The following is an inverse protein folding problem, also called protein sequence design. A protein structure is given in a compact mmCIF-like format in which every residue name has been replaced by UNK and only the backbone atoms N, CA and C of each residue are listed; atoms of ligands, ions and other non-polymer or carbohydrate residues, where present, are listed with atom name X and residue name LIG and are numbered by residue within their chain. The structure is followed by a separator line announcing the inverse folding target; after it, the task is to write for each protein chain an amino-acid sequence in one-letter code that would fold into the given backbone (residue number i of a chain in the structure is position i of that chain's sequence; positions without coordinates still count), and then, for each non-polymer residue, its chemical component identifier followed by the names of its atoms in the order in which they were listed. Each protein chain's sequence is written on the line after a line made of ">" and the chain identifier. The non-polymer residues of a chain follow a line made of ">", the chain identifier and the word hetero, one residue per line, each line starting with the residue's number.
data_IF_835266198626
#
_entry.id   IF_835266198626
#
_cell.length_a   1.000
_cell.length_b   1.000
_cell.length_c   1.000
_cell.angle_alpha   90.00
_cell.angle_beta   90.00
_cell.angle_gamma   90.00
#
_symmetry.space_group_name_H-M   'P 1'
#
loop_
_entity.id
_entity.type
_entity.pdbx_description
1 polymer ?
#
# COMPACT_ATOMS: atom_id res chain seq x y z
N UNK A 1 21.56 6.87 83.20
CA UNK A 1 22.53 6.17 82.22
C UNK A 1 22.19 5.09 82.17
N UNK A 2 22.04 4.69 81.21
CA UNK A 2 22.04 5.12 79.69
C UNK A 2 21.55 4.01 78.69
N UNK A 3 20.35 4.60 77.67
CA UNK A 3 20.05 4.00 76.74
C UNK A 3 20.26 3.80 75.77
N UNK A 4 21.06 2.44 75.00
CA UNK A 4 21.28 3.42 74.10
C UNK A 4 20.34 2.70 72.40
N UNK A 5 20.31 3.44 71.60
CA UNK A 5 18.93 3.02 70.84
C UNK A 5 19.74 2.59 69.49
N UNK A 6 19.61 1.49 69.12
CA UNK A 6 20.43 0.92 67.74
C UNK A 6 19.64 1.20 66.55
N UNK A 7 19.65 1.81 65.80
CA UNK A 7 18.88 2.80 64.93
C UNK A 7 19.32 1.36 63.47
N UNK A 8 18.93 0.82 63.20
CA UNK A 8 19.47 -0.13 61.44
C UNK A 8 18.87 0.87 60.58
N UNK A 9 19.36 1.41 60.01
CA UNK A 9 19.41 2.13 58.60
C UNK A 9 19.29 1.07 57.36
N UNK A 10 17.85 0.67 57.34
CA UNK A 10 17.79 0.06 56.16
C UNK A 10 18.55 1.42 54.68
N UNK A 11 19.60 0.88 53.87
CA UNK A 11 19.58 1.29 52.67
C UNK A 11 18.97 0.52 51.78
N UNK A 12 17.89 1.58 50.73
CA UNK A 12 17.32 1.04 49.65
C UNK A 12 18.06 1.33 48.85
N UNK A 13 18.59 0.01 48.32
CA UNK A 13 18.71 0.18 47.10
C UNK A 13 17.67 0.23 46.08
N UNK A 14 18.21 1.52 45.70
CA UNK A 14 17.55 1.72 44.11
C UNK A 14 17.83 1.54 43.00
N UNK A 15 17.82 -0.15 42.46
CA UNK A 15 18.18 -0.48 41.38
C UNK A 15 17.58 0.71 40.18
N UNK A 16 18.61 1.51 39.56
CA UNK A 16 18.11 1.79 38.73
C UNK A 16 18.20 0.67 37.46
N UNK A 17 17.29 0.43 36.73
CA UNK A 17 17.40 0.03 35.51
C UNK A 17 17.45 0.93 34.49
N UNK A 18 18.60 1.42 34.35
CA UNK A 18 19.48 1.51 32.84
C UNK A 18 18.32 1.26 31.98
N UNK A 19 17.14 1.10 31.64
CA UNK A 19 16.94 0.51 30.41
C UNK A 19 17.28 0.86 29.05
N UNK A 20 18.21 -0.09 28.55
CA UNK A 20 18.79 0.00 27.62
C UNK A 20 17.57 0.09 26.96
N UNK A 21 16.70 0.80 26.49
CA UNK A 21 15.74 1.05 25.03
C UNK A 21 16.67 1.07 24.02
N UNK A 22 17.20 -0.40 23.50
CA UNK A 22 18.16 -0.64 22.33
C UNK A 22 17.32 -0.14 21.18
N UNK A 23 17.31 0.78 20.61
CA UNK A 23 16.67 0.94 19.25
C UNK A 23 16.64 0.29 18.35
N UNK A 24 15.62 -0.61 18.47
CA UNK A 24 15.62 -1.62 17.75
C UNK A 24 15.62 -1.55 15.94
N UNK A 25 16.64 -2.15 15.35
CA UNK A 25 17.09 -1.78 14.16
C UNK A 25 15.29 -1.27 13.23
N UNK A 26 15.04 -0.64 12.44
CA UNK A 26 13.94 -0.94 11.68
C UNK A 26 13.95 -2.10 11.20
N UNK A 27 12.55 -2.31 11.26
CA UNK A 27 12.31 -3.65 10.57
C UNK A 27 12.02 -3.28 8.82
N UNK A 28 13.04 -4.08 8.48
CA UNK A 28 11.77 -4.40 6.97
C UNK A 28 11.10 -4.39 6.44
N UNK A 29 10.18 -4.04 5.55
CA UNK A 29 8.90 -4.67 5.22
C UNK A 29 9.22 -5.93 4.46
N UNK A 30 8.38 -6.40 4.63
CA UNK A 30 7.87 -7.89 3.44
C UNK A 30 8.26 -7.62 1.99
N UNK A 31 9.35 -8.09 1.59
CA UNK A 31 9.81 -7.71 -0.31
C UNK A 31 8.73 -9.12 -0.61
N UNK A 32 8.31 -9.82 -0.34
CA UNK A 32 7.44 -10.87 -1.25
C UNK A 32 6.06 -11.11 -0.33
N UNK A 33 4.58 -11.85 -1.28
CA UNK A 33 3.97 -12.22 -0.54
C UNK A 33 4.09 -13.18 0.80
N UNK A 34 4.65 -13.93 0.11
CA UNK A 34 5.05 -15.53 1.07
C UNK A 34 5.79 -15.15 2.27
N UNK A 35 6.14 -14.55 2.76
CA UNK A 35 7.06 -13.65 3.74
C UNK A 35 6.68 -13.17 4.73
N UNK A 36 4.98 -12.35 4.47
CA UNK A 36 4.28 -11.49 5.84
C UNK A 36 3.25 -11.27 5.18
N UNK A 37 2.91 -11.11 3.76
CA UNK A 37 1.59 -10.41 3.47
C UNK A 37 0.41 -11.17 3.90
N UNK A 38 0.76 -12.77 3.33
CA UNK A 38 -0.26 -13.84 3.82
C UNK A 38 -0.85 -13.73 4.91
N UNK A 39 -0.38 -13.11 6.24
CA UNK A 39 -0.36 -13.53 7.75
C UNK A 39 -1.64 -12.59 7.88
N UNK A 40 -2.23 -11.41 6.46
CA UNK A 40 -3.50 -10.57 6.72
C UNK A 40 -4.11 -10.91 6.21
N UNK A 41 -3.40 -11.79 4.38
CA UNK A 41 -4.11 -11.63 3.62
C UNK A 41 -4.92 -12.89 2.79
N UNK A 42 -4.43 -13.89 3.23
CA UNK A 42 -4.17 -15.34 3.12
C UNK A 42 -3.65 -15.72 1.98
N UNK A 43 -3.79 -16.91 1.32
CA UNK A 43 -3.09 -17.50 -0.21
C UNK A 43 -3.62 -16.11 -1.42
N UNK A 44 -2.37 -15.81 -1.95
CA UNK A 44 -2.54 -14.79 -2.94
C UNK A 44 -3.61 -15.46 -3.97
N UNK A 45 -3.54 -16.58 -3.68
CA UNK A 45 -4.64 -17.79 -4.45
C UNK A 45 -6.33 -18.07 -4.57
N UNK A 46 -6.33 -17.40 -3.64
CA UNK A 46 -7.40 -17.15 -2.72
C UNK A 46 -8.59 -16.35 -2.63
N UNK A 47 -9.39 -16.23 -2.59
CA UNK A 47 -10.31 -15.18 -2.51
C UNK A 47 -10.63 -13.93 -1.20
N UNK A 48 -9.72 -14.67 -0.25
CA UNK A 48 -10.20 -14.04 1.09
C UNK A 48 -9.43 -13.25 1.35
N UNK A 49 -9.66 -12.18 2.74
CA UNK A 49 -8.86 -11.59 3.04
C UNK A 49 -9.31 -11.74 4.33
N UNK A 50 -8.71 -11.38 5.35
CA UNK A 50 -8.73 -11.03 7.18
C UNK A 50 -9.44 -9.60 7.31
N UNK A 51 -9.76 -8.55 6.66
CA UNK A 51 -10.09 -7.65 6.61
C UNK A 51 -11.94 -7.62 6.41
N UNK A 52 -12.66 -7.61 7.38
CA UNK A 52 -13.95 -7.73 7.15
C UNK A 52 -14.66 -7.42 6.18
N UNK A 53 -16.18 -7.64 5.62
CA UNK A 53 -16.36 -6.81 4.28
C UNK A 53 -15.74 -7.12 3.07
N UNK A 54 -14.62 -7.41 3.17
CA UNK A 54 -13.52 -7.76 2.15
C UNK A 54 -13.53 -9.15 1.00
N UNK A 55 -14.29 -9.08 -0.09
CA UNK A 55 -14.52 -10.34 -0.35
C UNK A 55 -14.21 -9.99 -2.27
N UNK A 56 -12.98 -10.97 -2.30
CA UNK A 56 -12.46 -10.38 -3.97
C UNK A 56 -13.40 -11.28 -4.96
N UNK A 57 -14.08 -11.20 -6.28
CA UNK A 57 -14.82 -12.09 -6.63
C UNK A 57 -14.48 -13.21 -7.43
N UNK A 58 -12.88 -13.33 -7.13
CA UNK A 58 -11.67 -14.48 -7.55
C UNK A 58 -11.14 -14.32 -7.06
N UNK A 59 -9.89 -15.42 -6.93
CA UNK A 59 -8.25 -15.01 -6.49
C UNK A 59 -7.47 -14.15 -6.60
N UNK A 60 -7.62 -13.39 -5.75
CA UNK A 60 -6.47 -12.29 -5.66
C UNK A 60 -5.50 -12.03 -7.18
N UNK A 61 -4.95 -13.46 -7.32
CA UNK A 61 -3.46 -13.41 -8.22
C UNK A 61 -5.03 -12.95 -9.62
N UNK A 62 -5.94 -14.24 -9.60
CA UNK A 62 -6.58 -14.14 -11.12
C UNK A 62 -7.03 -12.65 -11.20
N UNK A 63 -7.88 -12.02 -10.32
CA UNK A 63 -7.92 -10.68 -10.68
C UNK A 63 -7.07 -9.59 -10.99
N UNK A 64 -5.45 -9.44 -10.33
CA UNK A 64 -4.70 -8.95 -10.87
C UNK A 64 -3.70 -9.43 -12.13
N UNK A 65 -4.32 -10.51 -12.53
CA UNK A 65 -3.96 -11.43 -13.78
C UNK A 65 -4.80 -10.52 -15.03
N UNK A 66 -5.90 -10.82 -14.98
CA UNK A 66 -6.93 -10.67 -16.01
C UNK A 66 -8.00 -9.94 -15.85
N UNK A 67 -8.18 -8.75 -14.35
CA UNK A 67 -8.91 -7.76 -14.45
C UNK A 67 -8.20 -6.75 -14.28
N UNK A 68 -7.77 -6.76 -13.53
CA UNK A 68 -6.25 -5.40 -13.52
C UNK A 68 -5.24 -5.44 -14.59
N UNK A 69 -4.89 -5.71 -15.06
CA UNK A 69 -3.62 -6.32 -15.97
C UNK A 69 -3.70 -7.08 -16.96
N UNK A 70 -3.38 -7.22 -18.30
CA UNK A 70 -3.59 -8.06 -19.54
C UNK A 70 -2.22 -9.20 -19.28
N UNK A 71 -2.20 -10.07 -18.53
CA UNK A 71 -1.09 -11.06 -18.22
C UNK A 71 0.34 -10.69 -18.06
N UNK A 72 0.07 -9.62 -17.61
CA UNK A 72 1.55 -8.89 -17.37
C UNK A 72 2.30 -9.49 -16.43
N UNK A 73 2.94 -10.55 -15.85
CA UNK A 73 2.90 -11.14 -14.99
C UNK A 73 4.78 -10.54 -14.34
N UNK A 74 5.65 -9.98 -15.51
CA UNK A 74 6.93 -9.62 -14.80
C UNK A 74 6.57 -8.22 -14.25
N UNK A 75 5.33 -7.42 -14.53
CA UNK A 75 5.00 -6.34 -13.35
C UNK A 75 5.31 -6.72 -12.14
N UNK A 76 4.86 -8.21 -11.63
CA UNK A 76 4.90 -7.72 -10.19
C UNK A 76 5.82 -9.17 -9.68
N UNK A 77 6.58 -10.05 -10.74
CA UNK A 77 7.15 -10.99 -10.37
C UNK A 77 8.53 -11.16 -11.18
N UNK A 78 9.48 -11.03 -10.11
CA UNK A 78 10.65 -11.58 -10.53
C UNK A 78 10.99 -12.92 -11.16
N UNK A 79 10.13 -13.82 -10.98
CA UNK A 79 9.91 -15.38 -11.47
C UNK A 79 8.40 -15.51 -11.26
N UNK A 80 7.74 -15.64 -12.28
CA UNK A 80 6.52 -16.44 -12.51
C UNK A 80 6.12 -17.34 -11.08
N UNK A 81 4.66 -17.09 -11.20
CA UNK A 81 4.88 -18.04 -9.96
C UNK A 81 3.23 -17.12 -9.03
N UNK A 82 2.80 -17.65 -7.93
CA UNK A 82 1.87 -17.17 -7.27
C UNK A 82 2.32 -15.94 -5.69
N UNK A 83 3.60 -15.62 -6.04
CA UNK A 83 4.58 -15.35 -5.10
C UNK A 83 4.53 -13.66 -5.76
N UNK A 84 4.03 -12.67 -5.63
CA UNK A 84 4.60 -11.04 -6.07
C UNK A 84 5.44 -10.34 -5.13
N UNK A 85 6.30 -10.02 -5.57
CA UNK A 85 7.19 -8.64 -4.79
C UNK A 85 6.89 -7.60 -4.60
N UNK A 86 7.04 -7.01 -3.52
CA UNK A 86 6.69 -5.73 -3.15
C UNK A 86 6.76 -4.32 -4.22
N UNK A 87 8.45 -4.05 -3.82
CA UNK A 87 9.19 -3.59 -4.84
C UNK A 87 9.97 -3.62 -5.36
N UNK A 88 10.31 -4.64 -6.13
CA UNK A 88 10.84 -5.10 -6.94
C UNK A 88 10.14 -5.95 -8.15
N UNK A 89 10.49 -6.20 -9.51
CA UNK A 89 10.14 -7.71 -10.00
C UNK A 89 10.69 -7.24 -11.24
N UNK A 90 10.96 -8.30 -12.82
CA UNK A 90 11.40 -7.77 -14.04
C UNK A 90 10.96 -6.72 -14.70
N UNK A 91 9.84 -6.47 -14.57
CA UNK A 91 8.89 -5.72 -15.67
C UNK A 91 8.73 -5.99 -17.33
N UNK A 92 7.79 -5.04 -17.39
CA UNK A 92 7.88 -5.59 -19.15
C UNK A 92 7.84 -4.22 -19.88
N UNK A 93 7.33 -4.53 -21.26
CA UNK A 93 8.11 -4.03 -22.11
C UNK A 93 6.83 -2.53 -21.75
N UNK A 94 7.51 -1.59 -21.20
CA UNK A 94 6.99 -0.21 -20.97
C UNK A 94 6.18 0.02 -19.64
N UNK A 95 7.03 -1.00 -19.21
CA UNK A 95 6.40 -0.87 -17.25
C UNK A 95 7.74 -1.35 -16.57
N UNK A 96 8.17 -0.44 -15.89
CA UNK A 96 9.23 -0.66 -14.99
C UNK A 96 9.21 -1.50 -13.67
N UNK A 97 9.92 -2.20 -13.51
CA UNK A 97 9.92 -3.62 -12.63
C UNK A 97 9.52 -2.92 -11.00
N UNK A 98 8.83 -3.07 -10.73
CA UNK A 98 8.08 -2.32 -9.39
C UNK A 98 7.42 -3.17 -8.52
N UNK A 99 7.04 -3.71 -9.28
CA UNK A 99 6.01 -5.37 -8.00
C UNK A 99 4.51 -4.44 -7.50
N UNK A 100 4.30 -4.94 -6.25
CA UNK A 100 2.82 -4.16 -5.97
C UNK A 100 2.85 -2.72 -6.17
N UNK A 101 4.07 -1.97 -5.50
CA UNK A 101 3.50 -0.57 -5.49
C UNK A 101 4.22 -0.22 -6.36
N UNK A 102 3.83 -0.73 -7.56
CA UNK A 102 3.62 0.33 -8.80
C UNK A 102 2.33 0.52 -9.10
N UNK A 103 1.21 0.37 -8.42
CA UNK A 103 -0.23 0.73 -8.34
C UNK A 103 -0.29 1.03 -7.14
N UNK A 104 0.41 0.20 -5.43
CA UNK A 104 0.04 0.69 -4.39
C UNK A 104 0.97 1.40 -3.42
N UNK A 105 1.72 1.93 -4.46
CA UNK A 105 2.81 2.75 -3.69
C UNK A 105 2.95 4.27 -4.12
N UNK A 106 4.21 4.59 -2.90
CA UNK A 106 4.58 6.20 -3.52
C UNK A 106 6.08 5.96 -4.15
N UNK A 107 6.08 6.51 -5.12
CA UNK A 107 8.08 6.88 -5.00
C UNK A 107 8.02 8.52 -4.11
N UNK A 108 8.74 8.57 -3.32
CA UNK A 108 9.21 9.63 -2.12
C UNK A 108 10.60 10.36 -3.49
N UNK A 109 11.29 9.56 -3.79
CA UNK A 109 11.64 10.37 -4.61
C UNK A 109 11.61 9.67 -6.42
N UNK A 110 11.44 10.14 -6.76
CA UNK A 110 10.98 9.81 -8.28
C UNK A 110 12.30 9.86 -8.94
N UNK A 111 12.80 8.81 -9.54
CA UNK A 111 13.95 8.56 -10.23
C UNK A 111 15.50 8.50 -9.20
N UNK A 112 15.20 8.27 -7.81
CA UNK A 112 16.56 8.02 -7.12
C UNK A 112 15.95 6.28 -6.73
N UNK A 113 16.49 5.19 -6.81
CA UNK A 113 16.59 3.88 -6.08
C UNK A 113 16.25 4.25 -4.38
N UNK A 114 15.14 4.42 -3.89
CA UNK A 114 15.01 4.00 -2.39
C UNK A 114 14.78 2.92 -2.15
N UNK A 115 14.66 2.90 -0.68
CA UNK A 115 13.49 1.34 -0.08
C UNK A 115 12.73 1.29 0.36
N UNK A 116 11.69 2.89 0.37
CA UNK A 116 10.57 2.89 0.91
C UNK A 116 9.19 2.67 -0.36
N UNK A 117 9.83 2.85 -1.36
CA UNK A 117 8.26 2.57 -1.77
C UNK A 117 7.18 1.55 -1.29
N UNK A 118 7.71 0.67 -0.37
CA UNK A 118 6.46 -0.02 0.51
C UNK A 118 6.11 0.61 1.46
N UNK A 119 6.63 2.09 2.20
CA UNK A 119 5.99 2.46 3.06
C UNK A 119 4.78 3.79 2.65
N UNK A 120 4.39 3.75 1.86
CA UNK A 120 2.92 4.53 1.47
C UNK A 120 2.02 2.98 1.14
N UNK A 121 2.58 2.46 0.73
CA UNK A 121 1.47 0.92 0.91
C UNK A 121 1.44 0.59 2.64
N UNK A 122 2.72 0.37 3.21
CA UNK A 122 1.75 0.34 4.74
C UNK A 122 1.01 1.21 5.36
N UNK A 123 1.39 2.00 5.38
CA UNK A 123 0.38 3.50 5.84
C UNK A 123 -1.04 3.15 5.33
N UNK A 124 -1.21 3.21 4.09
CA UNK A 124 -2.67 2.94 3.22
C UNK A 124 -2.80 1.43 4.06
N UNK A 125 -2.64 0.41 3.92
CA UNK A 125 -2.80 -0.71 4.88
C UNK A 125 -3.85 -0.04 6.21
N UNK A 126 -2.92 0.52 7.03
CA UNK A 126 -3.00 1.42 8.29
C UNK A 126 -4.55 1.80 8.48
N UNK A 127 -4.22 2.81 7.26
CA UNK A 127 -5.26 4.00 7.33
C UNK A 127 -7.22 2.52 6.69
N UNK A 128 -6.41 2.24 5.98
CA UNK A 128 -8.22 0.85 5.46
C UNK A 128 -8.63 -0.07 6.42
N UNK A 129 -7.75 0.19 7.45
CA UNK A 129 -7.96 -1.20 8.81
C UNK A 129 -7.42 -2.27 8.55
N UNK A 130 -6.38 -2.54 7.35
CA UNK A 130 -5.58 -3.82 7.12
C UNK A 130 -4.94 -4.59 8.46
N UNK A 131 -5.12 -5.71 8.62
CA UNK A 131 -4.44 -6.38 10.38
C UNK A 131 -5.45 -6.43 11.05
N UNK A 132 -4.92 -7.13 12.17
CA UNK A 132 -3.57 -7.44 12.70
C UNK A 132 -3.02 -8.92 11.81
N UNK A 133 -1.75 -9.04 11.51
CA UNK A 133 -1.04 -10.28 11.36
C UNK A 133 -1.61 -11.35 12.52
N UNK A 134 -0.99 -13.08 12.19
CA UNK A 134 -1.13 -13.51 13.05
C UNK A 134 -0.57 -13.59 14.35
N UNK A 135 0.40 -12.21 14.57
CA UNK A 135 0.85 -12.06 15.74
C UNK A 135 -0.03 -11.14 16.23
N UNK A 136 -0.61 -10.59 16.12
CA UNK A 136 -1.73 -9.44 16.08
C UNK A 136 -1.06 -7.82 16.28
N UNK A 137 -0.39 -7.91 15.19
CA UNK A 137 0.20 -6.44 14.58
C UNK A 137 0.19 -6.05 13.66
N UNK A 138 -0.05 -4.65 13.44
CA UNK A 138 -0.18 -4.02 12.42
C UNK A 138 1.10 -3.32 11.98
N UNK A 139 1.56 -3.03 10.81
CA UNK A 139 2.39 -2.58 10.02
C UNK A 139 3.07 -1.00 10.50
N UNK A 140 2.11 -0.41 11.03
CA UNK A 140 2.55 1.02 12.12
C UNK A 140 3.00 0.65 13.31
N UNK A 141 3.12 -0.62 14.05
CA UNK A 141 3.53 -1.00 15.04
C UNK A 141 5.34 -1.24 14.93
N UNK A 142 5.60 -1.45 14.10
CA UNK A 142 6.88 -1.17 13.97
C UNK A 142 7.13 -0.43 12.80
N UNK A 143 6.80 0.44 12.14
CA UNK A 143 6.87 1.35 11.08
C UNK A 143 5.70 2.64 11.00
N UNK A 144 6.45 3.41 12.52
CA UNK A 144 5.69 4.63 13.12
C UNK A 144 5.56 5.79 12.19
N UNK A 145 7.00 5.67 11.54
CA UNK A 145 7.43 6.82 10.47
C UNK A 145 7.02 6.86 8.67
N UNK A 146 6.04 6.44 8.90
CA UNK A 146 6.01 5.87 7.15
C UNK A 146 5.01 7.05 6.13
N UNK A 147 5.91 7.14 5.21
CA UNK A 147 4.96 8.70 4.56
C UNK A 147 3.62 8.92 3.74
N UNK A 148 3.23 10.08 4.03
CA UNK A 148 1.88 10.34 3.42
C UNK A 148 1.44 9.22 2.09
N UNK A 149 1.02 8.47 2.36
CA UNK A 149 0.18 7.85 0.74
C UNK A 149 0.14 8.89 -0.37
N UNK A 150 0.20 8.31 -1.72
CA UNK A 150 -0.42 9.81 -2.29
C UNK A 150 -2.05 9.92 -2.74
N UNK A 151 -2.19 10.79 -2.82
CA UNK A 151 -4.02 11.16 -2.80
C UNK A 151 -4.64 9.97 -4.17
N UNK A 152 -5.91 10.17 -3.83
CA UNK A 152 -6.56 10.09 -4.96
C UNK A 152 -6.34 9.95 -6.53
N UNK A 153 -6.17 11.55 -6.79
CA UNK A 153 -5.70 12.49 -7.84
C UNK A 153 -4.14 12.47 -8.45
N UNK A 154 -3.70 11.89 -7.35
CA UNK A 154 -2.20 11.70 -7.78
C UNK A 154 -2.11 10.08 -7.95
N UNK A 155 -1.54 9.80 -9.70
CA UNK A 155 -1.49 9.03 -10.31
C UNK A 155 -0.42 7.90 -9.90
N UNK A 156 -0.29 6.61 -9.67
CA UNK A 156 1.00 5.73 -9.28
C UNK A 156 1.19 5.54 -10.57
N UNK A 157 2.63 4.73 -10.86
CA UNK A 157 3.43 4.39 -11.70
C UNK A 157 3.00 3.30 -12.96
N UNK A 158 2.10 2.49 -12.64
CA UNK A 158 1.67 2.26 -13.93
C UNK A 158 0.28 2.39 -14.20
N UNK A 159 -0.19 3.35 -13.85
CA UNK A 159 -1.58 3.68 -14.13
C UNK A 159 -1.91 4.52 -15.57
N UNK A 160 -2.77 4.00 -16.19
CA UNK A 160 -2.49 4.23 -17.73
C UNK A 160 -1.31 3.59 -18.51
N UNK A 161 -0.62 2.92 -18.56
CA UNK A 161 -0.08 2.31 -19.02
C UNK A 161 -0.21 0.91 -19.91
N UNK A 162 0.51 0.91 -20.98
CA UNK A 162 -0.49 -0.35 -21.87
C UNK A 162 -0.41 -1.49 -20.90
N UNK A 163 -1.73 -2.44 -21.28
CA UNK A 163 -2.25 -3.47 -20.55
C UNK A 163 -1.93 -3.25 -19.21
N UNK A 164 -2.37 -2.12 -18.59
CA UNK A 164 -3.13 -1.92 -17.66
C UNK A 164 -4.49 -1.55 -17.28
N UNK A 165 -5.49 -2.49 -16.41
CA UNK A 165 -6.75 -1.81 -16.95
C UNK A 165 -7.06 -0.66 -16.08
N UNK A 166 -5.87 0.07 -14.65
CA UNK A 166 -6.21 0.67 -13.88
C UNK A 166 -6.14 2.29 -14.03
N UNK A 167 -6.65 3.42 -14.50
CA UNK A 167 -6.65 4.39 -15.61
C UNK A 167 -6.57 5.36 -14.69
N UNK A 168 -8.12 5.14 -13.55
CA UNK A 168 -8.41 6.04 -12.76
C UNK A 168 -8.65 5.83 -11.30
N UNK A 169 -7.76 6.45 -10.32
CA UNK A 169 -8.28 6.36 -8.72
C UNK A 169 -8.99 7.24 -8.50
N UNK A 170 -9.86 8.23 -9.32
CA UNK A 170 -10.85 8.91 -8.70
C UNK A 170 -11.68 8.33 -10.07
N UNK A 171 -12.60 7.06 -10.09
CA UNK A 171 -13.77 6.79 -11.12
C UNK A 171 -14.93 8.34 -11.02
N UNK A 172 -15.75 8.36 -12.00
CA UNK A 172 -16.52 9.03 -11.81
C UNK A 172 -18.03 8.35 -11.81
N UNK A 173 -18.14 7.27 -11.92
CA UNK A 173 -19.15 6.34 -12.39
C UNK A 173 -19.77 5.61 -10.88
N UNK A 174 -19.26 5.91 -9.76
CA UNK A 174 -19.34 5.50 -8.46
C UNK A 174 -19.38 4.07 -8.34
N UNK A 175 -18.75 3.06 -8.88
CA UNK A 175 -18.71 1.57 -9.42
C UNK A 175 -17.15 1.09 -8.85
N UNK A 176 -16.02 1.79 -8.06
CA UNK A 176 -15.10 1.42 -7.89
C UNK A 176 -15.03 0.31 -6.80
N UNK A 177 -14.18 -0.75 -7.63
CA UNK A 177 -14.20 -2.30 -6.64
C UNK A 177 -12.90 -2.38 -6.94
N UNK A 178 -12.66 -1.76 -5.64
CA UNK A 178 -11.34 -2.58 -5.00
C UNK A 178 -10.41 -3.99 -5.43
N UNK A 179 -11.82 -5.07 -5.69
CA UNK A 179 -11.60 -6.30 -5.89
C UNK A 179 -11.63 -6.53 -7.49
N UNK A 180 -11.87 -5.94 -8.26
CA UNK A 180 -12.15 -6.58 -9.28
C UNK A 180 -12.27 -5.53 -10.66
N UNK A 181 -12.87 -4.33 -10.46
CA UNK A 181 -13.26 -3.81 -11.84
C UNK A 181 -12.45 -3.34 -12.40
N UNK A 182 -11.00 -3.22 -12.12
CA UNK A 182 -10.03 -2.48 -12.87
C UNK A 182 -10.07 -1.19 -12.91
N UNK A 183 -11.01 -0.28 -12.59
CA UNK A 183 -11.75 1.10 -13.35
C UNK A 183 -10.61 1.90 -11.91
N UNK A 184 -10.68 1.59 -10.69
CA UNK A 184 -9.89 2.54 -9.84
C UNK A 184 -9.43 1.99 -8.50
N UNK A 185 -8.50 2.51 -7.82
CA UNK A 185 -8.09 2.31 -6.03
C UNK A 185 -7.81 3.52 -5.62
N UNK A 186 -8.66 3.37 -4.43
CA UNK A 186 -8.50 3.83 -2.73
C UNK A 186 -6.40 3.91 -2.78
N UNK A 187 -6.11 5.14 -3.34
CA UNK A 187 -4.71 5.65 -3.20
C UNK A 187 -3.69 5.80 -1.61
N UNK A 188 -4.83 5.76 -1.13
CA UNK A 188 -4.05 6.27 0.73
C UNK A 188 -5.10 5.84 2.04
N UNK A 189 -6.40 4.80 0.96
CA UNK A 189 -6.35 3.82 2.45
C UNK A 189 -7.63 5.01 3.29
N UNK A 190 -7.88 5.86 3.05
CA UNK A 190 -8.73 6.52 3.81
C UNK A 190 -10.09 6.43 4.04
N UNK A 191 -10.46 6.02 2.87
CA UNK A 191 -11.77 4.94 2.50
C UNK A 191 -13.10 5.37 2.25
N UNK A 192 -12.89 6.98 1.83
CA UNK A 192 -13.96 7.40 0.87
C UNK A 192 -13.27 7.10 -0.54
N UNK A 193 -14.42 7.14 -1.81
CA UNK A 193 -14.26 7.02 -3.07
C UNK A 193 -14.60 7.86 -3.59
N UNK A 194 -14.28 7.97 -5.34
CA UNK A 194 -14.95 8.87 -6.24
C UNK A 194 -14.88 10.09 -5.77
N UNK A 195 -16.29 10.94 -6.57
CA UNK A 195 -16.84 12.15 -6.00
C UNK A 195 -17.23 12.12 -4.28
N UNK A 196 -17.19 11.00 -3.64
CA UNK A 196 -17.38 11.29 -2.13
C UNK A 196 -15.60 11.76 -1.51
N UNK A 197 -15.01 11.11 -1.85
CA UNK A 197 -13.46 11.50 -1.72
C UNK A 197 -13.06 12.75 -1.92
N UNK A 198 -12.57 13.34 -0.91
CA UNK A 198 -12.08 15.03 -1.21
C UNK A 198 -11.15 15.30 -2.03
N UNK A 199 -10.10 13.93 -2.14
CA UNK A 199 -8.77 14.22 -2.98
C UNK A 199 -9.44 14.02 -4.30
N UNK A 200 -10.81 13.73 -4.67
CA UNK A 200 -11.01 13.32 -6.32
C UNK A 200 -12.23 14.84 -6.54
N UNK A 201 -11.93 15.59 -6.68
CA UNK A 201 -12.41 16.99 -7.00
C UNK A 201 -13.74 16.62 -8.50
N UNK A 202 -14.25 16.64 -8.58
CA UNK A 202 -15.43 16.77 -9.60
C UNK A 202 -15.36 18.34 -10.04
N UNK A 203 -14.25 18.04 -11.14
CA UNK A 203 -14.59 19.55 -11.59
C UNK A 203 -15.33 20.09 -12.27
N UNK A 204 -16.53 20.88 -12.44
CA UNK A 204 -17.38 22.02 -12.91
C UNK A 204 -17.56 21.31 -14.09
N UNK A 205 -16.50 20.71 -15.39
CA UNK A 205 -16.73 20.67 -16.39
C UNK A 205 -16.71 19.10 -16.67
N UNK A 206 -16.53 18.31 -15.59
CA UNK A 206 -16.78 16.39 -15.66
C UNK A 206 -15.25 16.18 -16.21
N UNK A 207 -14.56 16.44 -15.86
CA UNK A 207 -13.01 16.47 -16.11
C UNK A 207 -11.92 16.43 -14.85
N UNK A 208 -10.95 15.25 -14.79
CA UNK A 208 -10.14 15.35 -13.71
C UNK A 208 -8.91 16.05 -14.09
N UNK A 209 -8.83 17.06 -13.18
CA UNK A 209 -7.27 17.97 -13.89
C UNK A 209 -6.04 17.27 -13.80
N UNK A 210 -5.67 16.99 -14.75
CA UNK A 210 -4.15 16.36 -15.04
C UNK A 210 -4.17 14.95 -16.04
N UNK A 211 -5.65 14.48 -16.07
CA UNK A 211 -6.16 13.17 -17.05
C UNK A 211 -5.89 13.67 -18.67
N UNK A 212 -4.79 14.12 -19.27
CA UNK A 212 -4.54 14.28 -20.69
C UNK A 212 -5.05 13.17 -21.38
N UNK A 213 -5.05 12.21 -21.13
CA UNK A 213 -5.37 10.79 -21.63
C UNK A 213 -6.78 10.92 -22.66
N UNK A 214 -7.46 11.55 -22.33
CA UNK A 214 -9.04 11.67 -23.23
C UNK A 214 -9.00 13.15 -24.31
N UNK A 215 -7.45 13.91 -24.04
CA UNK A 215 -7.39 14.94 -25.03
C UNK A 215 -6.46 14.57 -26.24
N UNK A 216 -6.75 13.13 -26.54
CA UNK A 216 -6.27 12.17 -28.04
C UNK A 216 -7.13 13.53 -29.20
N UNK A 217 -6.24 14.05 -29.39
CA UNK A 217 -6.17 15.08 -30.98
C UNK A 217 -7.13 14.59 -31.85
N UNK A 218 -8.29 14.76 -32.30
CA UNK A 218 -9.11 14.20 -33.33
C UNK A 218 -10.14 15.05 -33.09
N UNK A 219 -10.39 16.56 -32.95
CA UNK A 219 -11.21 17.32 -33.82
C UNK A 219 -10.96 17.06 -35.40
N UNK A 220 -11.63 16.46 -36.23
CA UNK A 220 -11.43 16.88 -37.27
C UNK A 220 -11.58 17.95 -38.02
N UNK A 221 -10.62 19.23 -38.25
CA UNK A 221 -10.79 20.33 -39.17
C UNK A 221 -12.06 20.34 -40.07
N UNK A 222 -13.08 20.42 -40.22
CA UNK A 222 -13.54 20.56 -41.24
C UNK A 222 -13.33 21.46 -42.06
N UNK A 223 -12.69 21.21 -43.20
CA UNK A 223 -12.59 21.91 -44.52
C UNK A 223 -14.02 22.64 -45.01
#
# INVERSE_FOLDING_TARGET
>A
MGRAASGLAGATLTMIAAGWFALAPPSPAYNFWSAGCRDCHSSFTDSTSIKPGNTWPASKHNVHRNQMMDSLCGACHVVDGDDPALNLSRGETGLPGKGCVGCHGVDPTPGTPNNYWGAGLRLHHFNAGVGPDNQGLVCSDCHGTDPTPQPENARPLYYGLTGVNVHRSCNDDGSENWTSDGLGLDNDGDLPYDGADSDCPLFADGFQSGDTSRWSSAIPLRG
#
